data_IF_925064102496
#
_entry.id   IF_925064102496
#
_cell.length_a   1.000
_cell.length_b   1.000
_cell.length_c   1.000
_cell.angle_alpha   90.00
_cell.angle_beta   90.00
_cell.angle_gamma   90.00
#
_symmetry.space_group_name_H-M   'P 1'
#
loop_
_entity.id
_entity.type
_entity.pdbx_description
1 polymer ?
#
# COMPACT_ATOMS: atom_id res chain seq x y z
N UNK A 1 -8.63 11.74 24.17
CA UNK A 1 -7.83 10.90 23.70
C UNK A 1 -7.38 11.07 22.38
N UNK A 2 -6.44 12.29 22.36
CA UNK A 2 -6.81 13.06 20.75
C UNK A 2 -4.75 12.78 20.54
N UNK A 3 -4.91 11.86 19.83
CA UNK A 3 -3.34 11.29 19.03
C UNK A 3 -3.96 10.73 17.43
N UNK A 4 -4.53 11.11 17.20
CA UNK A 4 -5.16 10.53 15.55
C UNK A 4 -4.11 11.43 14.64
N UNK A 5 -3.30 11.23 14.99
CA UNK A 5 -2.00 11.67 14.13
C UNK A 5 -1.88 10.95 13.42
N UNK A 6 -2.86 10.76 11.70
CA UNK A 6 -2.43 10.25 10.76
C UNK A 6 -0.72 9.66 10.45
N UNK A 7 -0.70 8.69 11.25
CA UNK A 7 0.90 8.14 11.10
C UNK A 7 1.02 7.58 9.55
N UNK A 8 1.98 8.57 8.64
CA UNK A 8 1.79 8.05 7.60
C UNK A 8 2.62 6.37 7.47
N UNK A 9 2.22 5.92 6.99
CA UNK A 9 2.46 3.93 7.35
C UNK A 9 3.49 3.54 6.52
N UNK A 10 4.30 4.51 5.76
CA UNK A 10 5.39 4.06 5.48
C UNK A 10 6.52 5.42 5.83
N UNK A 11 6.30 6.27 6.81
CA UNK A 11 7.52 7.31 7.07
C UNK A 11 8.35 6.74 7.81
N UNK A 12 8.16 5.87 8.13
CA UNK A 12 9.79 4.57 8.63
C UNK A 12 10.40 4.08 7.51
N UNK A 13 10.40 3.85 6.24
CA UNK A 13 10.84 3.96 5.07
C UNK A 13 12.00 4.76 4.23
N UNK A 14 12.73 4.44 3.65
CA UNK A 14 13.57 5.20 2.84
C UNK A 14 12.68 6.03 1.73
N UNK A 15 12.57 7.56 1.84
CA UNK A 15 12.19 7.99 0.71
C UNK A 15 11.73 7.36 -0.79
N UNK A 16 12.48 6.48 -1.41
CA UNK A 16 12.45 6.04 -2.75
C UNK A 16 11.60 5.40 -2.60
N UNK A 17 11.55 4.74 -1.22
CA UNK A 17 10.42 3.23 -1.45
C UNK A 17 9.55 3.56 -0.62
N UNK A 18 8.85 4.73 0.22
CA UNK A 18 7.64 5.43 0.50
C UNK A 18 7.21 5.70 -0.50
N UNK A 19 7.91 6.14 -1.69
CA UNK A 19 7.29 6.89 -3.12
C UNK A 19 6.72 5.81 -3.99
N UNK A 20 7.93 4.99 -4.03
CA UNK A 20 7.24 3.76 -4.99
C UNK A 20 6.02 2.68 -4.20
N UNK A 21 6.01 2.62 -3.29
CA UNK A 21 4.98 2.18 -2.64
C UNK A 21 3.77 2.80 -2.42
N UNK A 22 3.84 3.65 -2.53
CA UNK A 22 2.24 5.14 -2.42
C UNK A 22 2.14 4.75 -4.02
N UNK A 23 3.05 4.59 -5.35
CA UNK A 23 2.46 4.62 -6.08
C UNK A 23 1.99 2.87 -6.77
N UNK A 24 2.63 1.81 -6.16
CA UNK A 24 1.87 0.50 -6.23
C UNK A 24 0.54 0.24 -5.31
N UNK A 25 0.07 1.19 -4.22
CA UNK A 25 -1.00 1.35 -3.83
C UNK A 25 -2.14 1.83 -4.87
N UNK A 26 -1.82 3.20 -5.25
CA UNK A 26 -1.99 3.74 -6.94
C UNK A 26 -2.51 2.57 -7.58
N UNK A 27 -1.99 1.79 -8.05
CA UNK A 27 -1.94 0.45 -9.10
C UNK A 27 -3.05 -0.43 -8.85
N UNK A 28 -2.81 -0.80 -7.78
CA UNK A 28 -3.89 -1.76 -6.90
C UNK A 28 -4.97 -1.01 -6.98
N UNK A 29 -5.08 0.09 -6.66
CA UNK A 29 -6.67 0.98 -6.41
C UNK A 29 -7.00 1.03 -8.33
N UNK A 30 -6.41 1.24 -9.01
CA UNK A 30 -6.20 1.37 -10.36
C UNK A 30 -6.90 -0.24 -11.23
N UNK A 31 -6.42 -1.04 -10.37
CA UNK A 31 -6.51 -2.57 -11.03
C UNK A 31 -6.10 -2.27 -12.59
N UNK A 32 -4.06 -2.09 -11.94
CA UNK A 32 -3.19 -2.14 -13.00
C UNK A 32 -2.02 -2.77 -13.61
N UNK A 33 -2.51 -4.11 -11.99
CA UNK A 33 -1.37 -4.81 -12.02
C UNK A 33 -1.08 -5.48 -13.14
N UNK A 34 -2.18 -5.99 -14.17
CA UNK A 34 -2.08 -6.70 -15.47
C UNK A 34 -0.87 -6.12 -16.58
N UNK A 35 -0.74 -4.53 -16.52
CA UNK A 35 0.64 -3.65 -16.96
C UNK A 35 1.46 -3.51 -16.57
N UNK A 36 1.37 -3.55 -15.16
CA UNK A 36 2.83 -3.23 -14.54
C UNK A 36 2.43 -4.41 -13.21
N UNK A 37 3.33 -5.39 -13.37
CA UNK A 37 3.41 -6.77 -12.37
C UNK A 37 4.28 -6.12 -11.04
N UNK A 38 3.24 -5.59 -9.70
CA UNK A 38 3.86 -5.66 -8.63
C UNK A 38 4.86 -6.78 -8.18
N UNK A 39 6.16 -6.43 -7.50
CA UNK A 39 6.72 -7.13 -6.77
C UNK A 39 6.54 -7.92 -6.01
N UNK A 40 6.57 -9.33 -5.19
CA UNK A 40 5.59 -9.96 -4.14
C UNK A 40 6.44 -9.27 -2.63
N UNK A 41 7.31 -8.98 -3.00
CA UNK A 41 7.97 -8.18 -1.74
C UNK A 41 7.24 -6.96 -1.35
N UNK A 42 6.82 -5.93 -2.36
CA UNK A 42 6.09 -4.86 -2.11
C UNK A 42 4.68 -5.43 -1.28
N UNK A 43 3.71 -6.64 -1.72
CA UNK A 43 2.57 -7.27 -1.77
C UNK A 43 2.93 -7.52 -0.09
N UNK A 44 3.92 -8.21 0.21
CA UNK A 44 4.35 -8.53 0.78
C UNK A 44 4.34 -7.81 1.99
N UNK A 45 4.94 -7.02 1.98
CA UNK A 45 5.48 -5.03 3.22
C UNK A 45 4.15 -4.99 3.02
N UNK A 46 2.84 -4.29 2.33
CA UNK A 46 1.94 -3.76 2.77
C UNK A 46 0.95 -4.83 3.04
N UNK A 47 0.98 -5.61 2.88
CA UNK A 47 -0.07 -6.78 3.81
C UNK A 47 0.60 -6.25 5.06
N UNK A 48 1.75 -6.76 5.28
CA UNK A 48 2.05 -6.55 7.08
C UNK A 48 1.84 -5.68 7.61
N UNK A 49 1.96 -4.29 6.45
CA UNK A 49 1.14 -2.98 7.42
C UNK A 49 -0.19 -2.90 7.48
N UNK A 50 -0.26 -3.83 6.71
CA UNK A 50 -2.49 -4.17 6.57
C UNK A 50 -2.89 -2.70 5.99
N UNK A 51 -2.05 -1.92 4.64
CA UNK A 51 -2.77 -1.58 3.85
C UNK A 51 -3.30 -2.18 2.91
N UNK A 52 -2.97 -3.66 2.54
CA UNK A 52 -3.37 -4.20 1.42
C UNK A 52 -3.69 -5.65 2.15
N UNK A 53 -5.03 -6.38 1.39
CA UNK A 53 -5.26 -7.69 1.80
C UNK A 53 -5.05 -8.34 0.65
N UNK A 54 -4.67 -9.91 0.39
CA UNK A 54 -4.37 -10.66 -0.59
C UNK A 54 -5.76 -11.63 -0.58
N UNK A 55 -6.84 -11.38 -1.65
CA UNK A 55 -7.85 -12.49 -1.31
C UNK A 55 -7.82 -13.07 -2.87
N UNK A 56 -8.28 -14.67 -3.08
CA UNK A 56 -8.06 -15.48 -3.94
C UNK A 56 -6.39 -15.01 -5.44
N UNK A 57 -5.55 -14.60 -4.29
CA UNK A 57 -4.58 -14.33 -5.39
C UNK A 57 -4.50 -12.65 -6.13
N UNK A 58 -5.31 -12.29 -5.59
CA UNK A 58 -5.91 -10.48 -6.16
C UNK A 58 -5.63 -9.93 -4.64
N UNK A 59 -4.64 -9.16 -4.90
CA UNK A 59 -4.02 -7.59 -3.58
C UNK A 59 -5.42 -6.95 -4.14
N UNK A 60 -6.07 -6.01 -2.89
CA UNK A 60 -7.06 -5.47 -2.55
C UNK A 60 -6.51 -4.35 -1.52
N UNK A 61 -7.02 -3.34 -1.90
CA UNK A 61 -6.54 -1.69 -0.47
C UNK A 61 -7.66 -2.13 0.58
N UNK A 62 -6.68 -2.10 1.80
CA UNK A 62 -7.62 -2.15 3.29
C UNK A 62 -8.33 -0.69 3.28
N UNK A 63 -8.93 -0.67 4.34
CA UNK A 63 -9.44 1.24 4.26
C UNK A 63 -8.03 2.05 4.60
N UNK A 64 -7.32 1.89 5.33
CA UNK A 64 -5.56 2.10 5.20
C UNK A 64 -4.95 2.75 4.19
N UNK A 65 -5.10 1.37 3.79
CA UNK A 65 -4.56 1.47 2.06
C UNK A 65 -5.42 2.89 1.21
N UNK A 66 -6.63 3.06 1.23
CA UNK A 66 -7.34 4.20 0.32
C UNK A 66 -6.82 5.10 1.41
N UNK A 67 -6.70 6.02 2.86
CA UNK A 67 -6.21 6.45 3.50
C UNK A 67 -4.54 7.22 2.84
N UNK A 68 -3.84 6.00 2.73
CA UNK A 68 -2.56 6.29 2.86
C UNK A 68 -2.17 6.69 1.53
N UNK A 69 -3.15 7.07 0.28
CA UNK A 69 -3.16 7.47 -1.06
C UNK A 69 -4.45 8.86 -1.42
N UNK A 70 -4.88 9.39 -0.43
CA UNK A 70 -5.70 10.34 0.02
C UNK A 70 -5.04 11.77 0.06
#
# INVERSE_FOLDING_TARGET
MDDDRIDDPLADLDLEKAIHLRWTLRDIKGRRLALSPVADEDIALLTARGLVEVSDGVPRLTEAGHDAIT
#
